data_IF_359240694826
#
_entry.id   IF_359240694826
#
_cell.length_a   1.000
_cell.length_b   1.000
_cell.length_c   1.000
_cell.angle_alpha   90.00
_cell.angle_beta   90.00
_cell.angle_gamma   90.00
#
_symmetry.space_group_name_H-M   'P 1'
#
loop_
_entity.id
_entity.type
_entity.pdbx_description
1 polymer ?
#
# COMPACT_ATOMS: atom_id res chain seq x y z
N UNK A 1 -20.64 -11.60 21.22
CA UNK A 1 -20.33 -10.45 20.10
C UNK A 1 -19.66 -11.17 18.91
N UNK A 2 -20.04 -11.30 17.82
CA UNK A 2 -19.54 -11.46 16.56
C UNK A 2 -19.11 -10.29 15.99
N UNK A 3 -17.99 -10.26 15.58
CA UNK A 3 -17.16 -9.48 14.75
C UNK A 3 -17.80 -9.41 13.33
N UNK A 4 -18.38 -8.02 12.59
CA UNK A 4 -18.53 -7.69 11.35
C UNK A 4 -17.59 -8.21 10.83
N UNK A 5 -18.13 -8.71 9.30
CA UNK A 5 -17.28 -9.27 8.23
C UNK A 5 -16.25 -7.78 7.82
N UNK A 6 -15.21 -7.77 7.90
CA UNK A 6 -14.08 -6.60 7.70
C UNK A 6 -13.81 -6.05 8.79
N UNK A 7 -14.01 -6.51 10.41
CA UNK A 7 -13.95 -5.79 11.52
C UNK A 7 -12.26 -5.84 11.53
N UNK A 8 -11.70 -4.61 12.35
CA UNK A 8 -9.91 -5.16 12.44
C UNK A 8 -9.55 -5.77 13.48
N UNK A 9 -11.03 -6.23 14.21
CA UNK A 9 -10.83 -6.65 15.63
C UNK A 9 -10.01 -7.84 16.22
N UNK A 10 -9.71 -8.79 14.99
CA UNK A 10 -8.66 -9.83 15.19
C UNK A 10 -7.47 -10.01 14.36
N UNK A 11 -6.91 -8.31 13.49
CA UNK A 11 -6.00 -8.17 12.69
C UNK A 11 -4.85 -7.66 13.95
N UNK A 12 -3.67 -8.44 14.02
CA UNK A 12 -2.40 -8.01 14.91
C UNK A 12 -2.25 -6.08 14.83
N UNK A 13 -2.68 -5.48 15.82
CA UNK A 13 -2.88 -4.05 15.94
C UNK A 13 -1.32 -3.52 15.67
N UNK A 14 0.06 -4.18 16.02
CA UNK A 14 1.18 -4.53 15.94
C UNK A 14 1.99 -4.38 14.71
N UNK A 15 0.92 -5.02 13.19
CA UNK A 15 1.78 -4.76 12.25
C UNK A 15 2.00 -3.54 11.25
N UNK A 16 1.53 -2.74 11.95
CA UNK A 16 2.06 -1.07 11.16
C UNK A 16 3.42 -0.24 11.93
N UNK A 17 3.74 -1.16 13.19
CA UNK A 17 4.78 -1.18 13.77
C UNK A 17 5.97 -2.14 13.42
N UNK A 18 5.73 -3.75 12.74
CA UNK A 18 6.50 -4.33 12.76
C UNK A 18 7.67 -4.30 11.52
N UNK A 19 9.12 -4.32 12.10
CA UNK A 19 9.66 -3.96 10.99
C UNK A 19 10.15 -5.56 10.27
N UNK A 20 9.96 -5.52 9.52
CA UNK A 20 9.86 -6.61 8.39
C UNK A 20 10.88 -6.05 7.14
N UNK A 21 11.75 -7.23 7.16
CA UNK A 21 12.54 -7.10 6.09
C UNK A 21 12.76 -8.11 4.92
N UNK A 22 12.64 -7.15 3.95
CA UNK A 22 12.10 -7.80 2.59
C UNK A 22 13.53 -7.42 1.71
N UNK A 23 14.41 -7.95 1.39
CA UNK A 23 15.87 -7.37 1.22
C UNK A 23 16.04 -7.49 -0.56
N UNK A 24 15.26 -8.70 -0.51
CA UNK A 24 14.98 -9.22 -2.19
C UNK A 24 14.07 -8.71 -3.18
N UNK A 25 12.56 -7.84 -2.56
CA UNK A 25 11.64 -7.93 -3.17
C UNK A 25 12.03 -6.47 -4.05
N UNK A 26 11.57 -7.06 -5.04
CA UNK A 26 12.12 -5.87 -6.06
C UNK A 26 10.82 -5.35 -6.91
N UNK A 27 10.20 -5.87 -7.34
CA UNK A 27 8.60 -5.91 -7.58
C UNK A 27 7.39 -6.45 -6.61
N UNK A 28 6.57 -5.38 -6.76
CA UNK A 28 5.06 -5.54 -6.50
C UNK A 28 4.21 -5.09 -7.16
N UNK A 29 3.19 -5.99 -6.93
CA UNK A 29 1.76 -5.38 -7.65
C UNK A 29 0.57 -5.44 -6.68
N UNK A 30 0.02 -5.09 -6.48
CA UNK A 30 -1.13 -4.45 -5.65
C UNK A 30 -2.43 -3.95 -6.81
N UNK A 31 -3.55 -4.56 -6.59
CA UNK A 31 -4.62 -4.74 -7.04
C UNK A 31 -6.12 -4.36 -7.14
N UNK A 32 -6.72 -3.75 -7.24
CA UNK A 32 -8.08 -2.87 -6.52
C UNK A 32 -7.82 -1.87 -5.22
N UNK A 33 -7.09 -1.34 -5.45
CA UNK A 33 -6.64 -0.24 -4.08
C UNK A 33 -7.51 0.59 -3.74
N UNK A 34 -8.51 0.79 -2.68
CA UNK A 34 -9.89 1.55 -2.51
C UNK A 34 -9.07 3.50 -1.48
N UNK A 35 -7.66 2.99 -1.31
CA UNK A 35 -7.17 4.17 -0.51
C UNK A 35 -7.76 4.21 0.69
N UNK A 36 -8.04 3.34 1.63
CA UNK A 36 -8.40 3.20 2.86
C UNK A 36 -7.03 3.06 3.55
N UNK A 37 -6.92 3.69 4.88
CA UNK A 37 -6.14 4.21 5.78
C UNK A 37 -4.68 3.19 5.88
N UNK A 38 -5.47 1.81 6.16
CA UNK A 38 -5.04 0.43 6.09
C UNK A 38 -3.96 0.47 4.68
N UNK A 39 -5.18 0.67 3.87
CA UNK A 39 -4.09 0.21 2.37
C UNK A 39 -2.88 1.07 2.15
N UNK A 40 -2.89 2.05 2.62
CA UNK A 40 -1.88 3.21 2.04
C UNK A 40 -0.94 3.17 3.16
N UNK A 41 -1.30 2.65 4.55
CA UNK A 41 0.19 2.33 5.51
C UNK A 41 0.60 1.37 4.79
N UNK A 42 0.33 0.39 4.42
CA UNK A 42 0.69 -0.51 3.41
C UNK A 42 1.73 -0.20 2.20
N UNK A 43 1.15 0.55 1.89
CA UNK A 43 1.68 0.98 0.91
C UNK A 43 3.32 1.47 1.13
N UNK A 44 2.96 2.69 2.27
CA UNK A 44 4.54 3.30 3.09
C UNK A 44 5.37 2.12 3.38
N UNK A 45 4.99 1.34 4.33
CA UNK A 45 5.15 0.43 5.15
C UNK A 45 6.27 -0.40 3.77
N UNK A 46 6.24 -1.02 2.53
CA UNK A 46 6.56 -1.85 1.51
C UNK A 46 7.86 -0.90 0.86
N UNK A 47 7.91 0.48 1.03
CA UNK A 47 8.90 1.14 1.31
C UNK A 47 10.02 1.02 2.11
N UNK A 48 9.87 0.85 3.68
CA UNK A 48 10.76 0.72 4.14
C UNK A 48 10.70 -0.55 4.27
N UNK A 49 10.06 -1.79 4.13
CA UNK A 49 10.51 -3.08 4.46
C UNK A 49 11.66 -3.48 3.32
N UNK A 50 11.19 -3.14 2.08
CA UNK A 50 12.48 -3.36 0.92
C UNK A 50 13.45 -1.86 0.45
N UNK A 51 14.10 -2.80 0.99
CA UNK A 51 15.39 -1.76 0.14
C UNK A 51 15.69 -1.57 -1.07
N UNK A 52 15.30 -3.18 -1.63
CA UNK A 52 15.85 -3.65 -2.88
C UNK A 52 14.38 -3.45 -4.42
N UNK A 53 13.46 -2.18 -3.88
CA UNK A 53 12.03 -2.20 -4.32
C UNK A 53 12.59 -1.29 -5.71
N UNK A 54 12.12 -1.71 -6.93
CA UNK A 54 12.55 -1.11 -7.84
C UNK A 54 11.21 -0.80 -8.68
N UNK A 55 9.85 -1.75 -8.58
CA UNK A 55 8.59 -1.73 -9.51
C UNK A 55 7.46 -1.93 -8.52
N UNK A 56 6.52 -0.51 -8.34
CA UNK A 56 5.29 -0.68 -7.65
C UNK A 56 4.12 -0.46 -8.50
N UNK A 57 3.25 -1.62 -9.04
CA UNK A 57 2.35 -1.24 -10.22
C UNK A 57 0.92 -1.25 -9.38
N UNK A 58 0.23 -0.23 -9.14
CA UNK A 58 -1.12 -0.10 -8.43
C UNK A 58 -1.80 -0.12 -9.11
N UNK A 59 -3.19 -0.90 -9.71
CA UNK A 59 -4.32 -0.62 -9.83
C UNK A 59 -5.60 -0.71 -9.03
N UNK A 60 -6.21 0.50 -8.86
CA UNK A 60 -7.59 1.14 -8.27
C UNK A 60 -8.55 0.36 -8.15
N UNK A 61 -9.06 0.80 -7.25
CA UNK A 61 -10.68 0.18 -7.20
C UNK A 61 -11.54 0.44 -8.50
N UNK A 62 -12.44 -0.70 -9.19
CA UNK A 62 -12.66 -0.21 -10.49
C UNK A 62 -13.92 0.73 -10.42
N UNK A 63 -14.35 1.01 -9.29
CA UNK A 63 -15.91 2.25 -8.85
C UNK A 63 -15.46 3.15 -8.40
N UNK A 64 -13.81 3.40 -8.53
CA UNK A 64 -13.10 4.95 -7.36
C UNK A 64 -13.26 5.73 -8.71
N UNK A 65 -13.68 7.18 -8.03
CA UNK A 65 -13.79 8.46 -8.63
C UNK A 65 -12.66 8.90 -9.44
N UNK A 66 -12.37 9.48 -10.46
CA UNK A 66 -11.50 10.13 -11.15
C UNK A 66 -10.53 11.10 -10.04
N UNK A 67 -11.43 11.60 -9.38
CA UNK A 67 -11.06 12.93 -8.59
C UNK A 67 -10.30 12.22 -7.34
N UNK A 68 -11.15 11.13 -6.88
CA UNK A 68 -10.09 10.38 -5.82
C UNK A 68 -8.68 9.67 -6.13
N UNK A 69 -8.78 9.00 -7.46
CA UNK A 69 -7.57 8.46 -7.62
C UNK A 69 -6.48 8.99 -7.86
N UNK A 70 -6.87 10.53 -8.72
CA UNK A 70 -5.69 11.23 -8.67
C UNK A 70 -5.25 11.79 -7.24
N UNK A 71 -5.94 11.91 -6.35
CA UNK A 71 -5.36 12.86 -5.15
C UNK A 71 -4.64 11.35 -4.30
N UNK A 72 -5.45 10.11 -4.88
CA UNK A 72 -4.69 8.57 -3.54
C UNK A 72 -3.31 9.03 -4.65
N UNK A 73 -2.96 8.98 -6.18
CA UNK A 73 -1.82 8.74 -6.60
C UNK A 73 -0.88 10.03 -6.25
N UNK A 74 -1.45 11.24 -5.89
CA UNK A 74 -0.57 12.52 -5.35
C UNK A 74 0.12 11.98 -4.34
N UNK A 75 -1.09 11.05 -3.34
CA UNK A 75 -0.08 10.88 -1.50
C UNK A 75 0.89 9.54 -2.12
N UNK A 76 0.12 8.52 -2.92
CA UNK A 76 1.45 7.31 -3.00
C UNK A 76 2.48 8.02 -3.47
N UNK A 77 2.21 9.04 -4.41
CA UNK A 77 3.72 8.68 -4.73
C UNK A 77 4.85 9.59 -4.43
N UNK A 78 4.33 10.14 -3.07
CA UNK A 78 5.30 10.68 -1.71
C UNK A 78 5.84 10.15 -0.99
N UNK A 79 5.68 8.46 -1.14
CA UNK A 79 6.20 7.56 -0.40
C UNK A 79 7.78 6.75 -1.92
N UNK A 80 7.71 7.60 -3.11
CA UNK A 80 8.54 6.54 -3.74
C UNK A 80 10.37 6.96 -4.20
N UNK A 81 11.33 6.08 -3.23
CA UNK A 81 12.19 6.64 -3.81
C UNK A 81 12.82 6.91 -4.88
N UNK A 82 13.54 7.75 -5.21
CA UNK A 82 14.79 7.99 -6.48
C UNK A 82 14.67 6.88 -7.20
N UNK A 83 14.96 5.54 -6.64
CA UNK A 83 15.23 4.42 -7.21
C UNK A 83 14.00 3.30 -8.02
N UNK A 84 12.77 3.65 -6.94
CA UNK A 84 11.78 2.79 -7.54
C UNK A 84 10.81 3.41 -8.37
N UNK A 85 9.99 2.71 -9.59
CA UNK A 85 9.55 3.24 -10.61
C UNK A 85 8.05 3.00 -9.57
N UNK A 86 7.25 3.50 -9.85
CA UNK A 86 5.49 3.35 -9.28
C UNK A 86 4.85 3.93 -10.33
N UNK A 87 3.81 2.83 -11.26
CA UNK A 87 2.70 3.07 -11.86
C UNK A 87 1.24 2.64 -11.41
N UNK A 88 0.37 3.32 -12.43
CA UNK A 88 -1.26 3.10 -11.61
C UNK A 88 -1.72 3.23 -12.84
#
# INVERSE_FOLDING_TARGET
>A
QTCPVGCICDQPLNWRSEELVLDCLEDVEIRGLRGTEWEVALVERLFGWSTALKTVNITFFRLMTESRAKELRQMLLRFSSPDTCMTF
#
